data_IF_635166845582
#
_entry.id   IF_635166845582
#
_cell.length_a   1.000
_cell.length_b   1.000
_cell.length_c   1.000
_cell.angle_alpha   90.00
_cell.angle_beta   90.00
_cell.angle_gamma   90.00
#
_symmetry.space_group_name_H-M   'P 1'
#
loop_
_entity.id
_entity.type
_entity.pdbx_description
1 polymer ?
#
# COMPACT_ATOMS: atom_id res chain seq x y z
N UNK A 1 11.69 -10.46 25.12
CA UNK A 1 12.69 -10.03 24.25
C UNK A 1 12.15 -9.45 22.46
N UNK A 2 12.25 -8.22 22.61
CA UNK A 2 11.60 -7.41 21.28
C UNK A 2 12.58 -7.95 19.82
N UNK A 3 12.27 -8.06 18.45
CA UNK A 3 12.54 -8.55 17.92
C UNK A 3 13.68 -7.74 17.79
N UNK A 4 13.90 -6.58 17.64
CA UNK A 4 14.61 -5.66 17.41
C UNK A 4 16.63 -6.16 18.31
N UNK A 5 15.84 -6.25 19.32
CA UNK A 5 16.94 -6.75 19.74
C UNK A 5 17.66 -8.11 19.84
N UNK A 6 17.19 -9.03 19.14
CA UNK A 6 17.58 -10.16 18.31
C UNK A 6 18.36 -9.89 16.98
N UNK A 7 17.44 -9.07 16.32
CA UNK A 7 18.32 -9.01 14.76
C UNK A 7 18.41 -7.41 14.63
N UNK A 8 18.28 -6.28 15.24
CA UNK A 8 18.81 -4.78 14.70
C UNK A 8 17.41 -4.75 14.29
N UNK A 9 17.16 -3.19 14.52
CA UNK A 9 16.58 -2.70 13.25
C UNK A 9 16.33 -2.62 11.86
N UNK A 10 15.06 -3.14 11.01
CA UNK A 10 14.93 -3.66 10.18
C UNK A 10 15.35 -2.20 8.98
N UNK A 11 15.81 -2.77 8.03
CA UNK A 11 16.75 -1.96 7.09
C UNK A 11 15.55 -1.30 6.29
N UNK A 12 14.27 -1.75 5.63
CA UNK A 12 13.18 -1.05 5.17
C UNK A 12 11.74 -1.45 5.93
N UNK A 13 10.94 -0.81 6.33
CA UNK A 13 9.17 -1.52 6.13
C UNK A 13 8.56 -1.09 4.80
N UNK A 14 7.78 -2.05 5.19
CA UNK A 14 6.97 -2.28 4.41
C UNK A 14 6.02 -2.23 4.75
N UNK A 15 4.39 -1.63 4.28
CA UNK A 15 3.17 -1.66 4.60
C UNK A 15 2.49 -2.50 3.09
N UNK A 16 1.39 -3.77 3.01
CA UNK A 16 0.43 -3.61 2.33
C UNK A 16 -0.95 -3.45 3.17
N UNK A 17 -1.28 -1.91 2.10
CA UNK A 17 -2.33 -1.90 2.70
C UNK A 17 -3.50 -2.05 1.72
N UNK A 18 -4.94 -2.62 2.14
CA UNK A 18 -6.18 -2.19 1.31
C UNK A 18 -6.78 -0.98 1.62
N UNK A 19 -7.45 -1.13 0.22
CA UNK A 19 -8.63 0.43 0.54
C UNK A 19 -9.71 -0.09 1.61
N UNK A 20 -10.41 1.03 1.99
CA UNK A 20 -11.38 1.06 3.01
C UNK A 20 -12.56 -0.64 2.40
N UNK A 21 -12.33 0.01 1.36
CA UNK A 21 -14.00 -1.48 1.03
C UNK A 21 -13.50 -3.17 1.19
N UNK A 22 -12.37 -2.65 0.20
CA UNK A 22 -11.53 -3.68 0.04
C UNK A 22 -11.11 -4.75 1.67
N UNK A 23 -11.01 -3.53 2.66
CA UNK A 23 -10.50 -4.00 4.08
C UNK A 23 -11.96 -4.67 4.46
N UNK A 24 -12.95 -3.83 5.12
CA UNK A 24 -13.93 -4.10 5.34
C UNK A 24 -15.07 -5.58 4.68
N UNK A 25 -14.65 -5.41 3.38
CA UNK A 25 -15.25 -7.13 2.89
C UNK A 25 -14.24 -7.99 2.98
N UNK A 26 -13.16 -7.80 3.76
CA UNK A 26 -12.38 -8.93 4.04
C UNK A 26 -12.26 -9.24 5.12
N UNK A 27 -12.53 -8.31 6.30
CA UNK A 27 -12.38 -8.47 7.64
C UNK A 27 -13.73 -8.72 8.32
N UNK A 28 -14.94 -8.22 7.36
CA UNK A 28 -16.12 -8.91 7.85
C UNK A 28 -16.34 -10.40 7.85
N UNK A 29 -15.60 -10.90 6.45
CA UNK A 29 -15.41 -12.31 6.25
C UNK A 29 -14.80 -13.28 7.41
N UNK A 30 -14.15 -12.42 7.76
CA UNK A 30 -12.43 -13.06 8.51
C UNK A 30 -13.03 -13.36 9.95
N UNK A 31 -13.47 -12.40 10.30
CA UNK A 31 -13.84 -11.73 11.84
C UNK A 31 -15.16 -11.10 11.81
N UNK A 32 -16.00 -12.70 11.80
CA UNK A 32 -17.37 -12.42 12.01
C UNK A 32 -17.94 -12.47 13.32
N UNK A 33 -17.22 -12.54 14.22
CA UNK A 33 -17.52 -12.06 15.92
C UNK A 33 -17.21 -10.70 16.44
N UNK A 34 -17.21 -9.91 15.03
CA UNK A 34 -16.67 -8.42 15.17
C UNK A 34 -17.84 -7.31 14.13
N UNK A 35 -18.13 -6.81 15.06
CA UNK A 35 -18.97 -5.38 14.01
C UNK A 35 -18.30 -4.75 13.33
N UNK A 36 -19.30 -4.69 12.45
CA UNK A 36 -18.51 -3.46 11.54
C UNK A 36 -17.70 -2.06 11.63
N UNK A 37 -18.25 -1.70 12.89
CA UNK A 37 -17.56 -0.23 13.57
C UNK A 37 -16.50 -0.38 14.25
N UNK A 38 -16.53 -2.13 14.71
CA UNK A 38 -15.74 -2.19 15.62
C UNK A 38 -14.15 -2.07 14.32
N UNK A 39 -14.37 -2.98 13.10
CA UNK A 39 -13.50 -2.75 11.86
C UNK A 39 -13.01 -2.02 11.41
N UNK A 40 -13.84 -1.34 11.65
CA UNK A 40 -13.89 0.51 11.21
C UNK A 40 -12.88 1.04 11.70
N UNK A 41 -13.17 1.04 13.19
CA UNK A 41 -11.99 1.55 14.25
C UNK A 41 -10.51 0.94 14.19
N UNK A 42 -10.39 -0.39 13.60
CA UNK A 42 -9.32 -0.54 14.07
C UNK A 42 -8.81 -0.50 12.58
N UNK A 43 -9.14 -0.19 11.13
CA UNK A 43 -8.54 0.15 10.39
C UNK A 43 -8.05 1.64 10.79
N UNK A 44 -8.96 2.70 10.95
CA UNK A 44 -8.09 4.01 11.23
C UNK A 44 -7.52 4.01 12.43
N UNK A 45 -7.52 2.92 13.44
CA UNK A 45 -5.74 3.24 14.32
C UNK A 45 -4.98 2.15 13.51
N UNK A 46 -4.95 1.68 12.70
CA UNK A 46 -3.57 0.91 11.69
C UNK A 46 -3.32 2.15 11.26
N UNK A 47 -4.11 2.74 10.20
CA UNK A 47 -3.74 4.24 9.40
C UNK A 47 -2.68 5.05 10.23
N UNK A 48 -3.16 5.02 11.31
CA UNK A 48 -2.20 6.43 12.40
C UNK A 48 -1.25 5.61 12.99
N UNK A 49 -1.39 3.93 13.02
CA UNK A 49 0.21 3.19 13.49
C UNK A 49 1.39 3.77 12.83
N UNK A 50 0.63 3.24 11.21
CA UNK A 50 1.52 2.87 10.40
C UNK A 50 1.97 4.39 10.10
N UNK A 51 1.41 5.81 9.93
CA UNK A 51 1.85 6.66 9.76
C UNK A 51 2.95 7.13 11.01
N UNK A 52 3.26 6.44 12.41
CA UNK A 52 4.01 6.59 12.80
C UNK A 52 5.12 5.86 12.87
N UNK A 53 5.03 4.54 12.43
CA UNK A 53 6.18 3.94 12.20
C UNK A 53 6.74 4.47 10.80
N UNK A 54 6.18 4.96 9.81
CA UNK A 54 6.94 5.47 8.98
C UNK A 54 7.44 4.10 7.97
N UNK A 55 6.91 4.12 6.66
CA UNK A 55 7.65 3.39 5.85
C UNK A 55 7.21 3.23 4.00
N UNK A 56 7.52 2.25 2.89
CA UNK A 56 6.88 2.30 2.25
C UNK A 56 5.20 1.46 2.30
N UNK A 57 4.25 2.51 1.69
CA UNK A 57 3.23 1.26 1.41
C UNK A 57 2.73 1.32 -0.10
N UNK A 58 2.17 -0.19 -0.25
CA UNK A 58 2.09 -0.62 -1.39
C UNK A 58 0.54 -0.88 -1.25
N UNK A 59 -0.10 -0.31 -2.04
CA UNK A 59 -1.67 -0.11 -2.23
C UNK A 59 -2.36 -1.50 -2.83
N UNK A 60 -2.66 -2.48 -2.31
CA UNK A 60 -3.84 -3.19 -2.28
C UNK A 60 -5.22 -2.91 -3.20
N UNK A 61 -5.26 -2.45 -4.74
CA UNK A 61 -6.44 -2.05 -5.31
C UNK A 61 -6.78 -2.85 -6.94
N UNK A 62 -7.40 -2.60 -7.46
CA UNK A 62 -7.75 -3.15 -8.62
C UNK A 62 -6.95 -2.82 -9.74
N UNK A 63 -6.38 -1.26 -9.69
CA UNK A 63 -5.18 -0.92 -10.53
C UNK A 63 -3.47 -1.52 -10.64
N UNK A 64 -3.79 -1.78 -8.78
CA UNK A 64 -2.31 -2.58 -8.45
C UNK A 64 -1.86 -3.55 -9.65
N UNK A 65 -0.93 -3.05 -10.37
CA UNK A 65 -0.71 -4.27 -11.62
C UNK A 65 0.71 -4.92 -11.11
N UNK A 66 0.64 -6.02 -12.00
CA UNK A 66 2.02 -7.19 -11.82
C UNK A 66 2.95 -6.37 -11.77
N UNK A 67 2.92 -5.93 -12.85
CA UNK A 67 4.41 -4.57 -13.22
C UNK A 67 4.72 -3.65 -11.96
N UNK A 68 3.55 -3.42 -11.51
CA UNK A 68 3.80 -2.28 -10.53
C UNK A 68 4.52 -3.32 -9.45
N UNK A 69 3.68 -4.06 -8.76
CA UNK A 69 4.68 -4.99 -7.74
C UNK A 69 5.75 -5.76 -7.94
N UNK A 70 6.28 -6.06 -9.61
CA UNK A 70 7.41 -6.03 -10.00
C UNK A 70 8.71 -5.05 -9.73
N UNK A 71 8.35 -4.13 -10.29
CA UNK A 71 9.52 -2.70 -9.97
C UNK A 71 9.13 -2.77 -8.72
N UNK A 72 8.62 -2.52 -7.71
CA UNK A 72 8.94 -1.81 -6.73
C UNK A 72 9.85 -3.16 -5.86
N UNK A 73 9.37 -3.93 -5.68
CA UNK A 73 9.98 -5.76 -5.78
C UNK A 73 11.27 -6.27 -5.90
N UNK A 74 11.69 -4.99 -7.85
CA UNK A 74 13.19 -5.10 -8.03
C UNK A 74 14.46 -3.70 -7.20
N UNK A 75 12.88 -2.42 -7.17
CA UNK A 75 13.98 -1.54 -6.54
C UNK A 75 14.23 -2.01 -5.31
N UNK A 76 13.48 -2.69 -4.22
CA UNK A 76 14.13 -3.39 -3.23
C UNK A 76 15.11 -4.52 -2.93
N UNK A 77 15.65 -4.57 -4.25
CA UNK A 77 16.26 -5.95 -4.49
C UNK A 77 15.71 -7.63 -4.09
N UNK A 78 14.36 -7.77 -4.57
CA UNK A 78 13.86 -8.86 -4.00
C UNK A 78 13.64 -9.59 -4.87
N UNK A 79 13.82 -9.40 -6.38
CA UNK A 79 14.00 -10.09 -6.97
C UNK A 79 14.95 -11.07 -7.59
N UNK A 80 15.60 -11.92 -6.84
CA UNK A 80 16.87 -12.65 -6.61
C UNK A 80 16.32 -14.51 -6.81
N UNK A 81 15.25 -14.85 -6.86
CA UNK A 81 14.69 -15.67 -7.23
C UNK A 81 13.95 -16.32 -8.40
N UNK A 82 13.77 -17.46 -8.92
CA UNK A 82 13.14 -18.04 -10.37
C UNK A 82 11.73 -18.09 -9.39
N UNK A 83 11.26 -18.56 -7.81
CA UNK A 83 10.25 -18.48 -7.54
C UNK A 83 9.49 -17.27 -7.59
N UNK A 84 10.21 -16.06 -6.86
CA UNK A 84 9.39 -14.90 -7.07
C UNK A 84 9.30 -14.04 -8.45
N UNK A 85 9.69 -14.98 -9.36
CA UNK A 85 9.31 -14.01 -10.62
C UNK A 85 7.78 -15.28 -11.59
N UNK A 86 7.74 -16.14 -10.45
CA UNK A 86 6.53 -17.36 -10.30
C UNK A 86 5.99 -16.79 -10.11
N UNK A 87 5.71 -16.47 -8.56
CA UNK A 87 4.77 -15.73 -7.58
C UNK A 87 4.07 -14.28 -8.38
N UNK A 88 5.01 -13.65 -8.99
CA UNK A 88 4.14 -12.10 -9.38
C UNK A 88 4.01 -12.55 -10.48
N UNK A 89 3.88 -13.65 -11.14
CA UNK A 89 4.11 -14.43 -12.58
C UNK A 89 1.96 -14.75 -12.68
N UNK A 90 1.43 -14.82 -11.20
CA UNK A 90 0.48 -15.56 -11.28
C UNK A 90 -0.78 -14.03 -10.61
N UNK A 91 0.05 -12.99 -10.16
CA UNK A 91 -0.56 -12.26 -9.32
C UNK A 91 -1.61 -11.68 -9.78
N UNK A 92 -2.46 -11.41 -9.41
CA UNK A 92 -3.90 -11.29 -9.66
C UNK A 92 -4.79 -10.10 -8.63
N UNK A 93 -5.03 -9.11 -8.74
CA UNK A 93 -6.19 -8.60 -7.66
C UNK A 93 -8.03 -9.63 -7.62
N UNK A 94 -7.87 -9.83 -6.49
CA UNK A 94 -9.26 -10.54 -6.24
C UNK A 94 -9.78 -9.97 -5.08
N UNK A 95 -10.20 -8.63 -4.61
CA UNK A 95 -10.38 -8.29 -3.96
C UNK A 95 -12.06 -7.43 -4.40
N UNK A 96 -13.16 -7.71 -3.34
CA UNK A 96 -14.77 -7.61 -3.94
C UNK A 96 -14.74 -6.24 -3.01
N UNK A 97 -14.83 -5.20 -3.50
CA UNK A 97 -15.81 -4.04 -2.91
C UNK A 97 -17.11 -4.43 -1.87
N UNK A 98 -17.04 -3.59 -0.82
CA UNK A 98 -18.37 -3.40 0.06
C UNK A 98 -17.93 -2.11 0.33
N UNK A 99 -18.57 -1.29 -0.40
CA UNK A 99 -18.69 -0.09 -0.51
C UNK A 99 -19.54 0.89 0.68
N UNK A 100 -20.68 0.08 0.34
CA UNK A 100 -21.76 0.51 1.22
C UNK A 100 -21.34 0.28 2.80
N UNK A 101 -20.49 -0.65 3.34
CA UNK A 101 -19.94 -0.57 4.83
C UNK A 101 -18.78 0.47 5.35
N UNK A 102 -18.42 1.35 4.28
CA UNK A 102 -17.19 2.22 4.06
C UNK A 102 -17.63 3.44 4.77
N UNK A 103 -17.75 4.41 5.79
CA UNK A 103 -17.64 5.62 6.70
C UNK A 103 -16.89 6.32 5.73
N UNK A 104 -17.32 7.62 5.61
CA UNK A 104 -16.99 8.92 5.40
C UNK A 104 -15.33 9.07 5.66
N UNK A 105 -15.10 8.43 7.12
CA UNK A 105 -13.99 8.96 7.97
C UNK A 105 -13.12 8.03 7.15
N UNK A 106 -13.29 6.90 7.19
CA UNK A 106 -12.40 5.68 6.48
C UNK A 106 -11.84 6.04 5.33
N UNK A 107 -12.71 6.83 4.54
CA UNK A 107 -12.10 7.08 3.00
C UNK A 107 -11.26 8.25 3.13
N UNK A 108 -11.30 9.63 3.55
CA UNK A 108 -10.88 10.65 4.51
C UNK A 108 -9.36 10.42 4.81
N UNK A 109 -9.52 9.37 5.76
CA UNK A 109 -8.30 9.10 6.18
C UNK A 109 -7.31 8.29 5.38
N UNK A 110 -7.86 7.13 5.05
CA UNK A 110 -7.32 6.34 4.29
C UNK A 110 -6.55 7.34 2.48
N UNK A 111 -6.88 8.22 2.03
CA UNK A 111 -6.53 9.44 0.78
C UNK A 111 -5.73 10.23 1.85
N UNK A 112 -6.25 11.20 2.96
CA UNK A 112 -4.92 11.47 3.37
C UNK A 112 -3.68 10.26 3.93
N UNK A 113 -3.91 9.51 4.57
CA UNK A 113 -2.27 8.47 4.35
C UNK A 113 -1.52 7.89 3.31
N UNK A 114 -2.56 7.71 2.09
CA UNK A 114 -1.93 7.85 1.03
C UNK A 114 -1.32 8.51 -0.05
N UNK A 115 -1.53 9.91 0.00
CA UNK A 115 -1.05 11.27 -0.14
C UNK A 115 0.00 11.18 0.55
N UNK A 116 -0.05 11.25 1.52
CA UNK A 116 1.60 11.40 2.31
C UNK A 116 2.38 10.38 2.42
N UNK A 117 2.07 9.05 2.23
CA UNK A 117 2.91 7.98 1.99
C UNK A 117 2.97 6.80 1.20
N UNK A 118 2.09 7.16 0.05
CA UNK A 118 2.28 5.80 -1.05
C UNK A 118 3.97 5.86 -1.58
N UNK A 119 4.14 4.62 -1.67
CA UNK A 119 5.93 4.26 -2.14
C UNK A 119 5.62 4.46 -3.63
N UNK A 120 4.15 3.76 -4.17
CA UNK A 120 3.70 3.81 -5.84
C UNK A 120 2.99 5.15 -5.92
N UNK A 121 2.50 5.83 -4.92
CA UNK A 121 2.63 7.51 -5.47
C UNK A 121 3.69 8.22 -5.62
N UNK A 122 4.79 7.87 -4.97
CA UNK A 122 6.32 8.37 -5.13
C UNK A 122 6.83 8.06 -6.17
N UNK A 123 6.55 6.94 -6.79
CA UNK A 123 7.44 5.86 -8.03
C UNK A 123 6.55 6.57 -9.32
N UNK A 124 4.85 6.66 -9.35
CA UNK A 124 4.60 7.49 -10.32
C UNK A 124 4.84 8.78 -10.09
N UNK A 125 4.87 9.36 -8.88
CA UNK A 125 4.98 11.27 -9.22
C UNK A 125 6.24 11.22 -9.87
N UNK A 126 7.46 10.36 -9.56
CA UNK A 126 8.79 10.63 -9.73
C UNK A 126 9.08 10.00 -11.15
N UNK A 127 8.10 9.36 -11.66
CA UNK A 127 7.94 9.38 -13.42
C UNK A 127 7.33 10.22 -13.98
N UNK A 128 6.37 11.03 -13.45
CA UNK A 128 6.08 12.11 -14.06
C UNK A 128 6.67 13.81 -14.00
N UNK A 129 7.58 13.65 -13.19
CA UNK A 129 8.21 14.77 -13.71
C UNK A 129 9.69 14.94 -13.84
N UNK A 130 9.87 14.37 -15.19
CA UNK A 130 10.65 14.75 -16.33
C UNK A 130 9.81 16.22 -16.69
N UNK A 131 9.94 17.43 -16.40
CA UNK A 131 9.60 18.26 -16.88
C UNK A 131 10.83 18.47 -17.99
N UNK A 132 10.66 17.86 -19.19
CA UNK A 132 11.26 19.20 -20.06
C UNK A 132 11.83 20.07 -19.69
N UNK A 133 12.36 20.52 -20.24
CA UNK A 133 13.16 22.06 -19.55
C UNK A 133 13.69 22.52 -20.89
N UNK A 134 12.22 22.52 -21.85
CA UNK A 134 12.32 23.36 -23.13
C UNK A 134 12.41 25.11 -22.95
N UNK A 135 13.34 24.92 -22.34
CA UNK A 135 14.44 26.29 -22.50
C UNK A 135 13.84 27.34 -23.95
N UNK A 136 13.61 28.19 -23.92
CA UNK A 136 12.95 28.69 -25.35
C UNK A 136 14.75 29.61 -26.11
N UNK A 137 14.96 28.80 -26.98
CA UNK A 137 16.34 29.06 -27.87
C UNK A 137 15.52 30.59 -27.93
N UNK A 138 16.28 31.84 -27.78
CA UNK A 138 16.68 32.47 -27.86
C UNK A 138 17.00 32.93 -29.22
N UNK A 139 16.50 33.75 -30.37
CA UNK A 139 16.66 34.14 -31.47
C UNK A 139 15.70 35.49 -31.92
#
# INVERSE_FOLDING_TARGET
MRLNEMFGSPDRIVFMLREPSSYVASATKKFTEHSVDHLSNTYLRSLNLYANVGGDVICYRPDLSKQNVSDYLDEIGFLRTKKTNEIIGNYSYRGEPADHLVTDEMKSAFSNFIGDNSALGRSLAQKNYVVEDRSPESS
#
